data_IF_016974695722
#
_entry.id   IF_016974695722
#
_cell.length_a   1.000
_cell.length_b   1.000
_cell.length_c   1.000
_cell.angle_alpha   90.00
_cell.angle_beta   90.00
_cell.angle_gamma   90.00
#
_symmetry.space_group_name_H-M   'P 1'
#
loop_
_entity.id
_entity.type
_entity.pdbx_description
1 polymer ?
#
# COMPACT_ATOMS: atom_id res chain seq x y z
N UNK A 1 19.84 6.83 -7.79
CA UNK A 1 18.78 7.33 -8.57
C UNK A 1 17.97 7.89 -8.51
N UNK A 2 17.22 8.68 -9.39
CA UNK A 2 16.00 9.63 -9.13
C UNK A 2 14.93 9.54 -9.93
N UNK A 3 13.72 10.82 -9.61
CA UNK A 3 12.23 10.15 -10.26
C UNK A 3 12.37 9.81 -11.54
N UNK A 4 12.83 10.36 -12.56
CA UNK A 4 12.75 10.11 -13.66
C UNK A 4 13.09 8.80 -13.95
N UNK A 5 13.58 7.63 -13.37
CA UNK A 5 14.12 6.49 -13.36
C UNK A 5 13.32 5.42 -12.54
N UNK A 6 12.87 5.85 -11.49
CA UNK A 6 11.56 5.13 -10.97
C UNK A 6 10.20 5.57 -11.93
N UNK A 7 10.25 6.63 -12.92
CA UNK A 7 8.77 6.12 -13.82
C UNK A 7 9.17 5.39 -15.08
N UNK A 8 10.55 4.92 -15.22
CA UNK A 8 10.57 3.81 -16.34
C UNK A 8 10.51 2.58 -15.87
N UNK A 9 10.23 2.38 -14.46
CA UNK A 9 9.67 0.83 -13.95
C UNK A 9 8.23 1.54 -13.15
N UNK A 10 7.39 1.53 -13.76
CA UNK A 10 5.98 1.90 -13.72
C UNK A 10 5.25 0.62 -13.08
N UNK A 11 4.75 0.75 -11.72
CA UNK A 11 4.10 -0.31 -11.63
C UNK A 11 2.75 -1.17 -12.00
N UNK A 12 2.44 0.12 -12.70
CA UNK A 12 0.98 -0.28 -13.38
C UNK A 12 1.73 0.34 -14.68
N UNK A 13 1.01 -0.89 -15.79
CA UNK A 13 0.86 -0.65 -16.83
C UNK A 13 -0.24 -1.59 -17.77
N UNK A 14 -0.90 -1.45 -18.87
CA UNK A 14 -2.06 -1.71 -19.56
C UNK A 14 -3.43 -2.36 -19.06
N UNK A 15 -3.31 -1.70 -17.91
CA UNK A 15 -4.47 -2.44 -16.41
C UNK A 15 -4.11 -3.44 -15.70
N UNK A 16 -2.42 -3.54 -15.72
CA UNK A 16 -2.36 -4.60 -15.01
C UNK A 16 -1.01 -3.73 -13.91
N UNK A 17 -1.26 -4.51 -12.94
CA UNK A 17 -0.07 -4.48 -11.71
C UNK A 17 1.11 -5.20 -11.65
N UNK A 18 2.21 -4.97 -11.96
CA UNK A 18 3.56 -5.88 -11.85
C UNK A 18 4.03 -5.66 -10.24
N UNK A 19 4.09 -7.08 -9.72
CA UNK A 19 4.09 -6.89 -7.95
C UNK A 19 5.50 -6.76 -7.79
N UNK A 20 6.69 -6.68 -8.50
CA UNK A 20 7.93 -6.14 -8.12
C UNK A 20 8.43 -4.97 -8.41
N UNK A 21 8.11 -4.38 -9.37
CA UNK A 21 7.91 -2.73 -9.49
C UNK A 21 7.09 -2.49 -8.46
N UNK A 22 5.77 -2.55 -8.18
CA UNK A 22 5.33 -2.12 -6.78
C UNK A 22 5.82 -2.36 -5.74
N UNK A 23 6.24 -2.98 -5.23
CA UNK A 23 7.41 -3.49 -3.89
C UNK A 23 8.43 -2.59 -3.98
N UNK A 24 9.24 -2.21 -5.15
CA UNK A 24 10.16 -0.69 -5.54
C UNK A 24 9.60 0.58 -5.09
N UNK A 25 8.56 0.55 -5.77
CA UNK A 25 7.82 2.05 -5.41
C UNK A 25 7.49 2.08 -3.67
N UNK A 26 7.17 1.11 -3.01
CA UNK A 26 6.69 1.07 -1.62
C UNK A 26 7.96 1.00 -0.61
N UNK A 27 9.46 0.39 -1.30
CA UNK A 27 10.44 0.23 -0.31
C UNK A 27 10.82 2.41 -0.83
N UNK A 28 10.69 2.87 -2.01
CA UNK A 28 11.03 4.37 -2.17
C UNK A 28 10.08 5.06 -1.73
N UNK A 29 9.14 4.93 -0.99
CA UNK A 29 8.35 5.82 -0.65
C UNK A 29 8.91 5.90 0.89
N UNK A 30 9.80 5.11 1.37
CA UNK A 30 10.05 5.53 2.92
C UNK A 30 11.83 6.70 2.60
N UNK A 31 11.83 7.26 1.33
CA UNK A 31 12.94 7.86 1.01
C UNK A 31 12.21 9.10 0.79
N UNK A 32 12.25 10.42 2.01
CA UNK A 32 12.01 11.71 1.70
C UNK A 32 12.06 12.27 0.41
N UNK A 33 12.60 12.31 -0.76
CA UNK A 33 12.91 12.72 -2.00
C UNK A 33 12.12 11.81 -3.35
N UNK A 34 11.41 10.70 -2.69
CA UNK A 34 10.24 10.09 -3.61
C UNK A 34 9.52 10.32 -2.79
N UNK A 35 9.13 10.07 -1.61
CA UNK A 35 7.95 10.17 -0.75
C UNK A 35 6.52 10.83 -1.56
N UNK A 36 6.05 12.26 -1.93
CA UNK A 36 5.57 13.07 -2.06
C UNK A 36 5.29 12.55 -3.54
N UNK A 37 6.10 12.02 -5.01
CA UNK A 37 5.57 11.85 -6.06
C UNK A 37 5.06 10.57 -5.56
N UNK A 38 5.26 9.90 -5.08
CA UNK A 38 4.88 8.48 -4.56
C UNK A 38 3.47 8.69 -4.47
N UNK A 39 3.35 9.37 -3.14
CA UNK A 39 1.74 9.89 -2.54
C UNK A 39 1.02 9.95 -3.69
N UNK A 40 1.65 11.19 -4.48
CA UNK A 40 0.76 11.99 -5.79
C UNK A 40 0.54 10.43 -6.84
N UNK A 41 1.19 9.67 -7.26
CA UNK A 41 1.28 8.37 -8.12
C UNK A 41 0.07 7.50 -7.61
N UNK A 42 -0.26 7.39 -6.61
CA UNK A 42 -1.12 6.43 -5.91
C UNK A 42 -2.02 6.99 -5.30
N UNK A 43 -2.74 8.56 -5.55
CA UNK A 43 -3.94 8.84 -5.28
C UNK A 43 -4.82 9.17 -6.13
N UNK A 44 -4.30 8.44 -7.69
CA UNK A 44 -5.10 8.04 -8.52
C UNK A 44 -5.68 6.62 -8.81
N UNK A 45 -5.25 5.75 -7.43
CA UNK A 45 -5.80 4.21 -7.99
C UNK A 45 -6.63 4.22 -6.23
N UNK A 46 -6.63 5.00 -5.34
CA UNK A 46 -7.56 4.71 -4.08
C UNK A 46 -8.48 3.31 -4.23
N UNK A 47 -9.21 3.67 -5.50
CA UNK A 47 -10.44 3.06 -5.42
C UNK A 47 -9.64 1.81 -6.53
N UNK A 48 -8.78 1.27 -6.24
CA UNK A 48 -8.56 0.18 -7.72
C UNK A 48 -8.50 -1.09 -6.51
N UNK A 49 -9.16 -2.11 -7.25
CA UNK A 49 -9.74 -3.59 -6.75
C UNK A 49 -8.14 -3.93 -6.83
N UNK A 50 -7.40 -4.36 -7.92
CA UNK A 50 -6.01 -5.06 -8.13
C UNK A 50 -5.31 -4.27 -7.34
N UNK A 51 -5.08 -3.36 -7.17
CA UNK A 51 -3.91 -2.57 -5.92
C UNK A 51 -4.23 -3.17 -4.72
N UNK A 52 -5.42 -3.02 -4.39
CA UNK A 52 -6.12 -3.46 -3.18
C UNK A 52 -5.19 -4.67 -2.51
N UNK A 53 -5.52 -5.95 -3.73
CA UNK A 53 -5.28 -6.98 -3.29
C UNK A 53 -3.76 -7.17 -3.08
N UNK A 54 -2.86 -6.71 -4.11
CA UNK A 54 -1.98 -6.29 -3.90
C UNK A 54 -0.86 -5.78 -2.27
N UNK A 55 -1.70 -5.06 -2.30
CA UNK A 55 -1.10 -4.04 -0.76
C UNK A 55 -1.41 -5.22 0.16
N UNK A 56 -2.87 -5.63 0.56
CA UNK A 56 -2.82 -6.98 1.37
C UNK A 56 -1.93 -8.30 1.76
N UNK A 57 -1.40 -8.62 -0.15
CA UNK A 57 -0.79 -9.59 0.07
C UNK A 57 0.52 -9.25 0.28
N UNK A 58 1.39 -8.11 0.15
CA UNK A 58 2.27 -7.64 0.87
C UNK A 58 2.31 -7.13 2.24
N UNK A 59 1.41 -6.89 2.94
CA UNK A 59 1.62 -6.55 4.60
C UNK A 59 1.64 -7.90 4.70
N UNK A 60 0.36 -8.71 4.83
CA UNK A 60 -0.09 -10.54 4.99
C UNK A 60 1.28 -11.87 4.76
N UNK A 61 2.18 -11.34 4.09
CA UNK A 61 2.73 -12.33 3.92
C UNK A 61 4.01 -12.75 5.15
N UNK A 62 4.07 -13.18 5.98
CA UNK A 62 4.78 -13.59 7.13
C UNK A 62 6.48 -14.47 6.26
N UNK A 63 6.15 -14.49 4.95
CA UNK A 63 7.54 -15.27 4.35
C UNK A 63 8.38 -14.07 4.19
N UNK A 64 7.52 -12.78 3.55
CA UNK A 64 8.15 -11.48 2.86
C UNK A 64 8.88 -10.62 3.54
N UNK A 65 10.80 -11.10 3.76
CA UNK A 65 11.62 -10.22 4.42
C UNK A 65 11.50 -8.46 4.04
N UNK A 66 10.75 -7.73 3.80
CA UNK A 66 10.40 -6.63 3.37
C UNK A 66 9.52 -5.09 3.88
N UNK A 67 10.67 -4.91 5.19
CA UNK A 67 9.75 -4.11 6.39
C UNK A 67 9.44 -2.89 5.73
N UNK A 68 10.10 -2.30 4.65
CA UNK A 68 9.76 -0.15 4.27
C UNK A 68 9.06 -0.78 3.52
N UNK A 69 8.66 -1.96 2.68
CA UNK A 69 7.70 -2.43 1.29
C UNK A 69 6.27 -2.63 2.17
N UNK A 70 6.32 -3.46 3.45
CA UNK A 70 5.43 -3.83 4.43
C UNK A 70 4.39 -2.56 4.80
N UNK A 71 5.42 -1.60 5.36
CA UNK A 71 5.15 -0.18 6.34
C UNK A 71 3.96 1.01 5.23
N UNK A 72 5.09 0.65 3.95
CA UNK A 72 4.24 1.71 2.85
C UNK A 72 2.84 1.15 2.15
N UNK A 73 2.89 -0.43 2.17
CA UNK A 73 1.61 -0.91 1.50
C UNK A 73 0.32 -0.16 2.77
N UNK A 74 0.94 -0.94 4.38
CA UNK A 74 0.03 -0.17 5.56
C UNK A 74 -0.49 0.93 5.39
N UNK A 75 0.40 2.15 5.19
CA UNK A 75 0.17 3.29 4.88
C UNK A 75 -0.84 3.47 3.68
N UNK A 76 -0.95 3.04 2.43
CA UNK A 76 -1.69 3.25 1.29
C UNK A 76 -3.00 2.36 1.46
N UNK A 77 -3.01 1.21 2.64
CA UNK A 77 -4.38 0.07 2.58
C UNK A 77 -5.15 1.51 3.23
N UNK A 78 -4.71 2.19 4.12
CA UNK A 78 -5.46 3.39 4.81
C UNK A 78 -6.04 4.38 4.15
N UNK A 79 -5.72 4.19 2.92
CA UNK A 79 -5.96 5.70 2.19
C UNK A 79 -7.30 5.04 1.16
N UNK A 80 -7.26 3.67 0.87
CA UNK A 80 -8.10 3.40 0.12
C UNK A 80 -9.65 3.50 0.52
N UNK A 81 -10.23 3.53 -0.22
CA UNK A 81 -12.21 4.08 -0.63
C UNK A 81 -12.18 3.69 0.67
N UNK A 82 -13.80 3.87 1.28
CA UNK A 82 -14.63 2.81 2.24
C UNK A 82 -15.11 1.74 1.28
N UNK A 83 -15.18 1.94 0.47
CA UNK A 83 -15.96 0.89 -0.34
C UNK A 83 -15.00 -0.43 -0.63
N UNK A 84 -13.92 0.08 -0.88
CA UNK A 84 -12.59 -1.17 -1.00
C UNK A 84 -12.60 -1.44 0.64
N UNK A 85 -12.58 -0.98 1.97
CA UNK A 85 -12.39 -1.20 3.12
C UNK A 85 -13.29 -2.21 3.24
N UNK A 86 -14.64 -1.95 2.85
CA UNK A 86 -15.66 -2.72 3.37
C UNK A 86 -15.72 -3.61 2.73
N UNK A 87 -15.40 -4.00 1.53
CA UNK A 87 -15.87 -5.23 1.10
C UNK A 87 -14.31 -5.98 0.95
N UNK A 88 -13.22 -5.33 2.00
CA UNK A 88 -11.81 -6.57 2.05
C UNK A 88 -11.85 -6.14 3.88
N UNK A 89 -12.96 -6.15 4.40
CA UNK A 89 -13.18 -5.82 5.61
C UNK A 89 -12.07 -7.06 6.95
N UNK A 90 -12.58 -8.37 6.36
CA UNK A 90 -11.45 -9.55 6.88
C UNK A 90 -10.13 -9.57 6.72
N UNK A 91 -9.48 -9.60 5.56
CA UNK A 91 -8.16 -8.68 5.24
C UNK A 91 -7.47 -7.77 6.01
N UNK A 92 -8.35 -6.62 5.94
CA UNK A 92 -8.18 -4.97 7.16
C UNK A 92 -8.13 -5.64 8.82
N UNK A 93 -8.94 -6.45 9.12
CA UNK A 93 -8.83 -6.71 10.60
C UNK A 93 -7.67 -7.90 10.54
N UNK A 94 -7.35 -8.95 9.68
CA UNK A 94 -6.42 -9.38 9.79
C UNK A 94 -4.88 -8.48 9.57
N UNK A 95 -4.73 -7.55 8.78
CA UNK A 95 -3.95 -6.59 8.80
C UNK A 95 -3.66 -5.79 10.51
N UNK A 96 -4.79 -5.67 10.94
CA UNK A 96 -4.67 -4.85 12.42
C UNK A 96 -3.80 -5.83 13.53
N UNK A 97 -4.03 -7.02 13.11
CA UNK A 97 -2.85 -7.95 13.96
C UNK A 97 -1.76 -7.94 14.11
N UNK A 98 -1.32 -7.75 12.98
CA UNK A 98 0.32 -7.44 12.72
C UNK A 98 1.28 -7.19 14.30
N UNK A 99 1.88 -7.47 14.53
CA UNK A 99 3.18 -7.80 15.82
C UNK A 99 3.58 -6.15 15.61
N UNK A 100 4.09 -5.37 14.59
CA UNK A 100 4.44 -4.49 14.11
C UNK A 100 3.28 -3.35 13.68
N UNK A 101 3.47 -2.57 14.87
CA UNK A 101 2.50 -0.95 15.13
C UNK A 101 2.50 -0.70 13.65
N UNK A 102 3.69 -0.33 13.22
CA UNK A 102 3.67 0.30 11.78
C UNK A 102 3.17 -0.50 10.84
N UNK A 103 2.71 -1.45 10.19
CA UNK A 103 2.45 -2.32 9.66
C UNK A 103 0.38 -2.56 9.65
N UNK A 104 0.12 -1.53 10.63
CA UNK A 104 -1.26 -2.11 10.75
C UNK A 104 -2.10 -0.72 10.15
N UNK A 105 -2.93 -0.87 8.79
CA UNK A 105 -3.03 0.42 7.96
C UNK A 105 -3.86 1.02 8.98
N UNK A 106 -4.77 0.96 10.16
CA UNK A 106 -5.60 2.05 10.87
C UNK A 106 -4.59 2.73 11.48
N UNK A 107 -2.94 2.27 12.06
CA UNK A 107 -2.44 3.30 12.97
C UNK A 107 -1.88 4.82 11.93
N UNK A 108 -2.60 4.80 10.53
CA UNK A 108 -1.73 5.89 9.92
C UNK A 108 -2.92 6.99 9.73
N UNK A 109 -4.35 6.87 10.22
CA UNK A 109 -5.66 7.55 10.11
C UNK A 109 -6.15 7.45 11.49
N UNK A 110 -7.03 8.45 12.14
CA UNK A 110 -7.47 9.01 13.15
C UNK A 110 -9.13 8.66 13.10
N UNK A 111 -9.57 8.39 11.97
CA UNK A 111 -10.40 8.19 11.70
C UNK A 111 -11.30 6.73 12.10
N UNK A 112 -12.67 6.26 12.44
CA UNK A 112 -12.91 5.23 13.01
C UNK A 112 -13.91 4.91 12.26
N UNK A 113 -14.21 3.43 11.82
CA UNK A 113 -15.85 3.28 10.72
C UNK A 113 -16.33 2.64 11.61
N UNK A 114 -17.41 3.05 11.73
CA UNK A 114 -18.67 1.95 12.18
C UNK A 114 -19.09 1.01 11.83
N UNK A 115 -18.73 0.90 10.39
CA UNK A 115 -18.82 -0.79 9.96
C UNK A 115 -17.84 -1.48 10.38
N UNK A 116 -16.71 -0.88 11.28
CA UNK A 116 -15.45 -2.37 11.55
C UNK A 116 -15.69 -2.30 12.88
#
# INVERSE_FOLDING_TARGET
MRTEDLEKITPYTNGVWDKENLIEYLIWKCDRRFSTWIDDYFSSYLNDWQLAELLFDIVLDDDFDGFDARMSAAYFISQLSEDILKEKKDLLIKAQENEVEACRPLSYIKKSYDWL
#
